data_IF_730798718178
#
_entry.id   IF_730798718178
#
_cell.length_a   1.000
_cell.length_b   1.000
_cell.length_c   1.000
_cell.angle_alpha   90.00
_cell.angle_beta   90.00
_cell.angle_gamma   90.00
#
_symmetry.space_group_name_H-M   'P 1'
#
loop_
_entity.id
_entity.type
_entity.pdbx_description
1 polymer ?
#
# COMPACT_ATOMS: atom_id res chain seq x y z
N UNK A 1 20.89 -33.06 -24.56
CA UNK A 1 20.18 -32.58 -25.44
C UNK A 1 19.49 -31.63 -24.80
N UNK A 2 19.65 -30.49 -24.01
CA UNK A 2 18.89 -29.67 -23.48
C UNK A 2 19.35 -28.31 -23.32
N UNK A 3 20.46 -27.44 -24.30
CA UNK A 3 20.21 -26.62 -24.28
C UNK A 3 19.47 -25.56 -25.46
N UNK A 4 18.92 -26.41 -25.81
CA UNK A 4 17.68 -25.44 -27.15
C UNK A 4 16.34 -25.45 -26.23
N UNK A 5 16.07 -25.76 -25.12
CA UNK A 5 14.73 -25.76 -24.18
C UNK A 5 14.90 -24.34 -23.12
N UNK A 6 16.59 -24.38 -23.02
CA UNK A 6 16.48 -23.29 -22.21
C UNK A 6 16.66 -21.57 -22.82
N UNK A 7 16.82 -21.80 -24.28
CA UNK A 7 17.18 -20.56 -25.04
C UNK A 7 15.58 -19.91 -25.30
N UNK A 8 14.33 -20.95 -25.70
CA UNK A 8 13.50 -20.42 -25.05
C UNK A 8 12.43 -19.65 -24.25
N UNK A 9 13.22 -20.76 -23.15
CA UNK A 9 12.45 -19.82 -21.90
C UNK A 9 13.00 -18.24 -21.48
N UNK A 10 14.03 -17.81 -22.22
CA UNK A 10 14.98 -16.40 -21.66
C UNK A 10 14.43 -15.40 -22.90
N UNK A 11 14.20 -15.62 -24.15
CA UNK A 11 13.32 -14.73 -24.97
C UNK A 11 12.42 -14.27 -24.13
N UNK A 12 11.49 -15.44 -23.52
CA UNK A 12 10.22 -14.97 -22.84
C UNK A 12 10.45 -13.78 -21.86
N UNK A 13 11.53 -14.10 -21.85
CA UNK A 13 11.75 -13.05 -20.30
C UNK A 13 11.96 -11.44 -20.77
N UNK A 14 12.69 -11.11 -21.96
CA UNK A 14 12.86 -10.28 -22.86
C UNK A 14 11.69 -9.59 -22.90
N UNK A 15 11.19 -10.56 -24.00
CA UNK A 15 9.82 -10.26 -24.52
C UNK A 15 8.49 -9.25 -22.98
N UNK A 16 8.26 -10.09 -22.11
CA UNK A 16 7.40 -9.71 -21.03
C UNK A 16 7.83 -8.07 -20.61
N UNK A 17 9.14 -8.13 -20.13
CA UNK A 17 10.01 -6.64 -19.93
C UNK A 17 9.37 -6.02 -20.86
N UNK A 18 10.00 -5.87 -22.64
CA UNK A 18 9.88 -5.04 -23.26
C UNK A 18 8.03 -4.94 -23.12
N UNK A 19 7.24 -5.98 -22.97
CA UNK A 19 5.76 -5.68 -23.13
C UNK A 19 4.85 -4.83 -22.10
N UNK A 20 5.54 -4.76 -20.77
CA UNK A 20 5.42 -3.98 -19.61
C UNK A 20 4.20 -4.28 -18.98
N UNK A 21 3.54 -5.34 -19.63
CA UNK A 21 2.36 -6.02 -19.24
C UNK A 21 2.15 -6.31 -17.58
N UNK A 22 3.20 -6.84 -17.21
CA UNK A 22 3.01 -7.30 -15.52
C UNK A 22 3.31 -6.22 -14.65
N UNK A 23 3.76 -4.83 -15.06
CA UNK A 23 3.37 -3.55 -15.03
C UNK A 23 2.32 -3.18 -14.34
N UNK A 24 0.80 -3.60 -15.11
CA UNK A 24 -0.46 -3.43 -14.99
C UNK A 24 -1.20 -3.67 -13.53
N UNK A 25 -0.87 -4.74 -12.66
CA UNK A 25 -1.10 -5.27 -11.13
C UNK A 25 -0.51 -4.11 -10.35
N UNK A 26 0.60 -3.98 -10.52
CA UNK A 26 1.63 -2.86 -9.41
C UNK A 26 0.66 -1.58 -9.40
N UNK A 27 0.36 -1.07 -10.90
CA UNK A 27 0.23 0.42 -10.89
C UNK A 27 -1.68 0.68 -10.30
N UNK A 28 -2.14 -0.49 -10.47
CA UNK A 28 -3.15 -1.12 -10.16
C UNK A 28 -3.31 -0.90 -8.50
N UNK A 29 -2.50 -1.57 -7.68
CA UNK A 29 -2.30 -1.81 -6.53
C UNK A 29 -2.00 -0.15 -5.85
N UNK A 30 -1.01 0.20 -6.81
CA UNK A 30 -0.55 1.78 -6.10
C UNK A 30 -1.83 3.07 -6.24
N UNK A 31 -2.57 2.43 -7.06
CA UNK A 31 -4.15 3.29 -7.17
C UNK A 31 -4.99 2.57 -6.06
N UNK A 32 -4.97 1.47 -5.52
CA UNK A 32 -6.01 0.80 -4.98
C UNK A 32 -5.16 1.62 -3.04
N UNK A 33 -4.06 1.33 -2.92
CA UNK A 33 -3.56 1.90 -1.95
C UNK A 33 -3.85 3.40 -1.96
N UNK A 34 -3.67 4.71 -2.79
CA UNK A 34 -4.62 5.83 -2.60
C UNK A 34 -5.72 5.75 -2.07
N UNK A 35 -6.33 5.02 -2.90
CA UNK A 35 -8.15 4.98 -2.51
C UNK A 35 -8.28 4.50 -0.79
N UNK A 36 -7.54 3.72 -0.49
CA UNK A 36 -7.22 3.03 1.07
C UNK A 36 -7.15 4.24 1.97
N UNK A 37 -5.35 5.20 2.02
CA UNK A 37 -5.61 6.10 2.01
C UNK A 37 -6.70 7.24 2.42
N UNK A 38 -7.26 7.87 1.76
CA UNK A 38 -8.44 8.95 1.15
C UNK A 38 -9.83 7.99 2.19
N UNK A 39 -9.88 6.70 1.78
CA UNK A 39 -10.91 6.20 3.18
C UNK A 39 -11.08 6.31 4.39
N UNK A 40 -9.46 6.23 4.89
CA UNK A 40 -9.05 6.48 6.24
C UNK A 40 -9.27 7.75 6.68
N UNK A 41 -9.11 8.78 5.66
CA UNK A 41 -9.15 9.92 6.20
C UNK A 41 -10.85 10.11 5.95
N UNK A 42 -11.54 10.14 5.57
CA UNK A 42 -13.00 10.21 5.46
C UNK A 42 -13.70 9.37 6.65
N UNK A 43 -13.39 8.37 6.57
CA UNK A 43 -13.93 7.10 8.22
C UNK A 43 -13.44 8.23 9.25
N UNK A 44 -12.35 8.79 9.07
CA UNK A 44 -12.07 9.21 10.66
C UNK A 44 -12.61 10.72 10.94
N UNK A 45 -12.72 11.93 9.59
CA UNK A 45 -13.40 12.50 9.67
C UNK A 45 -15.12 12.27 10.05
N UNK A 46 -15.93 11.33 9.72
CA UNK A 46 -16.97 11.21 9.54
C UNK A 46 -17.49 10.96 11.38
N UNK A 47 -15.91 9.70 11.75
CA UNK A 47 -16.44 9.22 13.08
C UNK A 47 -16.14 10.70 14.21
N UNK A 48 -15.11 11.33 13.74
CA UNK A 48 -15.23 12.73 14.43
C UNK A 48 -16.55 13.63 14.58
N UNK A 49 -17.14 13.66 13.30
CA UNK A 49 -18.45 14.77 13.55
C UNK A 49 -19.63 13.57 13.95
N UNK A 50 -19.77 12.61 14.11
CA UNK A 50 -20.61 11.29 14.74
C UNK A 50 -20.16 11.82 15.93
N UNK A 51 -19.05 11.46 16.71
CA UNK A 51 -18.41 11.66 18.30
C UNK A 51 -19.07 13.07 18.97
N UNK A 52 -18.80 14.12 18.14
CA UNK A 52 -19.54 15.59 18.23
C UNK A 52 -20.81 15.58 18.43
N UNK A 53 -22.32 14.77 17.71
CA UNK A 53 -23.53 14.97 18.26
C UNK A 53 -23.48 13.85 19.00
N UNK A 54 -23.14 12.68 19.25
CA UNK A 54 -23.52 12.66 20.51
C UNK A 54 -22.96 12.61 21.35
N UNK A 55 -21.80 13.41 21.76
CA UNK A 55 -22.07 14.10 22.90
C UNK A 55 -22.74 15.51 23.16
N UNK A 56 -23.34 16.23 21.98
CA UNK A 56 -24.09 17.38 21.96
C UNK A 56 -25.37 16.89 22.93
N UNK A 57 -26.08 15.62 22.18
CA UNK A 57 -27.05 14.59 22.88
C UNK A 57 -26.45 14.38 24.31
N UNK A 58 -25.59 14.09 24.48
CA UNK A 58 -25.55 13.34 25.32
C UNK A 58 -25.61 14.24 26.98
N UNK A 59 -25.55 15.82 26.99
CA UNK A 59 -25.53 17.05 27.99
C UNK A 59 -27.18 16.85 28.25
N UNK A 60 -28.03 16.47 27.57
CA UNK A 60 -30.22 16.53 27.68
C UNK A 60 -30.00 15.04 28.55
N UNK A 61 -29.22 14.27 28.29
CA UNK A 61 -29.20 12.82 29.22
C UNK A 61 -29.05 12.89 31.36
N UNK A 62 -29.95 12.37 31.66
CA UNK A 62 -29.28 11.47 33.12
C UNK A 62 -27.97 12.17 33.34
N UNK A 63 -27.32 12.53 34.38
CA UNK A 63 -25.95 12.70 35.08
C UNK A 63 -24.85 11.15 34.39
N UNK A 64 -25.63 10.09 34.92
CA UNK A 64 -24.51 8.74 34.63
C UNK A 64 -24.15 8.13 33.15
N UNK A 65 -25.73 8.40 32.53
CA UNK A 65 -25.70 8.45 31.36
C UNK A 65 -24.76 9.48 30.49
N UNK A 66 -25.52 10.79 31.09
CA UNK A 66 -24.81 11.94 29.88
C UNK A 66 -22.90 12.12 30.01
N UNK A 67 -22.66 11.31 31.64
CA UNK A 67 -20.65 11.49 31.79
C UNK A 67 -20.14 10.49 31.49
N UNK A 68 -20.93 8.85 31.37
CA UNK A 68 -20.26 7.91 30.15
C UNK A 68 -20.43 8.12 28.96
N UNK A 69 -21.17 8.38 28.62
CA UNK A 69 -21.10 9.00 26.88
C UNK A 69 -20.75 9.79 26.55
N UNK A 70 -19.82 10.76 27.44
CA UNK A 70 -19.08 12.05 26.59
C UNK A 70 -17.89 11.23 26.71
N UNK A 71 -17.53 10.83 28.15
CA UNK A 71 -16.10 10.03 27.77
C UNK A 71 -16.01 8.63 27.03
N UNK A 72 -16.70 7.92 26.60
CA UNK A 72 -17.37 6.82 26.12
C UNK A 72 -16.69 7.83 24.16
N UNK A 73 -17.71 8.77 23.75
CA UNK A 73 -17.38 9.43 22.70
C UNK A 73 -15.60 10.29 22.66
N UNK A 74 -15.04 10.53 23.72
CA UNK A 74 -13.90 10.92 23.75
C UNK A 74 -13.22 9.93 23.07
N UNK A 75 -12.94 8.80 23.78
CA UNK A 75 -12.24 7.16 23.65
C UNK A 75 -12.35 7.14 22.25
N UNK A 76 -13.98 7.05 21.54
CA UNK A 76 -14.16 6.87 20.21
C UNK A 76 -13.65 7.70 19.37
N UNK A 77 -13.52 8.76 19.05
CA UNK A 77 -12.76 9.80 18.90
C UNK A 77 -11.26 9.84 18.48
N UNK A 78 -10.52 9.37 19.81
CA UNK A 78 -9.30 8.92 19.53
C UNK A 78 -8.79 7.63 18.63
N UNK A 79 -9.72 7.04 18.10
CA UNK A 79 -9.51 6.14 17.07
C UNK A 79 -9.34 6.60 15.94
N UNK A 80 -9.92 8.32 15.84
CA UNK A 80 -10.09 8.57 14.45
C UNK A 80 -8.33 9.14 14.30
N UNK A 81 -7.81 9.83 15.31
CA UNK A 81 -6.51 10.23 15.20
C UNK A 81 -5.33 8.89 14.82
N UNK A 82 -5.26 7.64 15.67
CA UNK A 82 -5.00 6.61 15.28
C UNK A 82 -4.65 6.15 13.89
N UNK A 83 -6.07 5.99 12.91
CA UNK A 83 -6.59 6.42 11.83
C UNK A 83 -5.84 7.04 10.70
N UNK A 84 -5.95 8.40 11.18
CA UNK A 84 -5.01 9.28 10.49
C UNK A 84 -3.48 8.85 10.76
N UNK A 85 -2.87 8.48 11.69
CA UNK A 85 -1.37 8.26 11.86
C UNK A 85 -1.27 6.92 11.27
N UNK A 86 -1.83 6.01 11.28
CA UNK A 86 -1.83 4.65 10.14
C UNK A 86 -2.23 4.71 9.10
N UNK A 87 -2.96 5.65 8.44
CA UNK A 87 -2.76 6.67 6.85
C UNK A 87 -1.62 7.34 6.21
N UNK A 88 -0.75 7.76 7.27
CA UNK A 88 0.33 8.42 6.96
C UNK A 88 1.22 7.06 6.75
N UNK A 89 1.34 6.34 7.92
CA UNK A 89 2.10 4.94 7.65
C UNK A 89 1.85 4.59 5.90
N UNK A 90 0.61 4.33 5.86
CA UNK A 90 -0.07 3.53 4.44
C UNK A 90 0.67 4.50 3.40
N UNK A 91 0.89 5.49 3.26
CA UNK A 91 0.97 6.72 2.48
C UNK A 91 2.47 6.18 2.17
N UNK A 92 3.30 5.94 3.40
CA UNK A 92 4.94 5.84 3.35
C UNK A 92 5.37 4.47 2.25
N UNK A 93 4.53 3.33 3.31
CA UNK A 93 4.51 1.71 2.42
C UNK A 93 3.95 2.42 0.98
N UNK A 94 3.25 2.75 0.55
CA UNK A 94 2.88 3.26 -1.06
C UNK A 94 4.31 4.04 -1.96
N UNK A 95 4.77 4.60 -1.15
CA UNK A 95 6.32 5.42 -1.68
C UNK A 95 6.78 4.22 -1.96
N UNK A 96 7.11 3.91 -1.35
CA UNK A 96 8.00 2.45 -1.14
C UNK A 96 7.54 1.41 -2.68
N UNK A 97 5.91 1.23 -2.58
CA UNK A 97 5.94 0.54 -3.84
C UNK A 97 6.36 1.30 -5.11
N UNK A 98 5.84 2.31 -5.24
CA UNK A 98 5.66 3.46 -6.50
C UNK A 98 7.58 2.86 -6.72
N UNK A 99 7.79 3.51 -5.68
CA UNK A 99 9.87 3.31 -5.88
C UNK A 99 10.24 1.83 -6.46
N UNK A 100 9.39 1.04 -6.20
CA UNK A 100 9.70 -0.69 -7.02
C UNK A 100 9.36 -0.29 -8.28
N UNK A 101 7.62 -0.08 -8.49
CA UNK A 101 7.29 0.25 -9.83
C UNK A 101 8.41 1.60 -10.81
N UNK A 102 8.92 2.15 -9.97
CA UNK A 102 9.92 2.80 -11.03
C UNK A 102 11.19 2.31 -11.58
N UNK A 103 11.34 1.36 -10.57
CA UNK A 103 12.55 0.49 -10.77
C UNK A 103 12.35 -0.61 -11.89
N UNK A 104 10.76 -1.46 -11.81
CA UNK A 104 10.52 -2.00 -13.34
C UNK A 104 10.41 -1.42 -14.23
N UNK A 105 9.96 0.27 -14.91
CA UNK A 105 9.56 0.59 -15.31
C UNK A 105 10.74 1.00 -16.05
N UNK A 106 12.00 1.16 -15.35
CA UNK A 106 13.36 1.42 -16.20
C UNK A 106 13.85 0.20 -16.49
N UNK A 107 13.35 -1.07 -16.18
CA UNK A 107 14.00 -2.27 -16.82
C UNK A 107 13.09 -2.55 -18.14
N UNK A 108 11.59 -2.21 -18.50
CA UNK A 108 10.97 -2.43 -19.31
C UNK A 108 11.77 -1.30 -20.51
N UNK A 109 12.14 -0.08 -20.20
CA UNK A 109 12.97 0.33 -21.10
C UNK A 109 13.75 -0.12 -21.94
N UNK A 110 14.68 -0.93 -20.35
CA UNK A 110 15.85 -1.49 -21.16
C UNK A 110 15.68 -2.83 -22.11
N UNK A 111 14.47 -3.69 -21.94
CA UNK A 111 14.23 -4.44 -22.76
C UNK A 111 13.50 -4.13 -24.53
N UNK A 112 12.85 -2.88 -23.76
CA UNK A 112 12.21 -2.30 -25.26
C UNK A 112 13.45 -1.60 -26.08
N UNK A 113 14.51 -1.02 -25.81
CA UNK A 113 16.08 -0.70 -26.11
C UNK A 113 16.42 -1.65 -26.82
N UNK A 114 16.30 -2.98 -26.22
CA UNK A 114 17.21 -4.20 -26.92
C UNK A 114 16.39 -4.96 -27.80
N UNK A 115 15.25 -5.03 -28.32
CA UNK A 115 14.62 -5.43 -28.85
C UNK A 115 14.54 -4.13 -30.52
N UNK A 116 14.67 -3.34 -29.83
CA UNK A 116 14.64 -2.10 -31.42
C UNK A 116 15.98 -2.31 -32.04
N UNK A 117 17.28 -2.55 -31.18
CA UNK A 117 18.40 -2.84 -31.75
C UNK A 117 17.93 -4.46 -32.77
N UNK A 118 17.51 -5.29 -31.97
CA UNK A 118 17.49 -6.23 -32.59
C UNK A 118 16.65 -7.22 -33.61
N UNK A 119 15.73 -5.84 -33.50
CA UNK A 119 14.85 -5.73 -34.79
C UNK A 119 15.44 -4.74 -36.30
N UNK A 120 16.07 -3.64 -35.85
CA UNK A 120 16.53 -2.96 -37.16
C UNK A 120 17.63 -4.09 -37.27
N UNK A 121 18.75 -4.84 -36.37
CA UNK A 121 19.61 -5.99 -36.86
C UNK A 121 19.23 -6.76 -38.28
N UNK A 122 17.84 -7.48 -37.65
CA UNK A 122 17.26 -8.57 -38.28
C UNK A 122 17.05 -7.59 -39.99
N UNK A 123 16.53 -6.55 -39.70
CA UNK A 123 16.09 -5.54 -40.91
C UNK A 123 17.48 -5.00 -41.77
N UNK A 124 18.85 -4.65 -41.04
CA UNK A 124 19.31 -4.56 -42.28
C UNK A 124 20.81 -5.40 -42.10
N UNK A 125 20.47 -6.90 -42.24
CA UNK A 125 21.09 -7.84 -42.64
C UNK A 125 20.66 -9.42 -43.18
N UNK A 126 20.82 -9.32 -44.72
CA UNK A 126 21.29 -10.29 -45.11
C UNK A 126 22.58 -9.82 -46.00
N UNK A 127 23.01 -8.45 -46.10
CA UNK A 127 24.24 -8.05 -46.90
C UNK A 127 25.00 -7.06 -46.17
N UNK A 128 24.56 -6.65 -45.30
CA UNK A 128 25.44 -5.63 -44.53
C UNK A 128 26.30 -6.26 -43.38
N UNK A 129 25.80 -7.52 -42.54
CA UNK A 129 25.60 -8.10 -41.45
C UNK A 129 27.41 -8.28 -41.36
N UNK A 130 27.77 -9.25 -42.02
CA UNK A 130 29.47 -8.66 -41.39
C UNK A 130 30.37 -7.91 -41.24
N UNK A 131 30.41 -6.63 -42.07
CA UNK A 131 31.27 -6.04 -41.65
C UNK A 131 30.93 -4.68 -40.33
N UNK A 132 29.78 -4.62 -39.93
CA UNK A 132 29.07 -4.32 -38.71
C UNK A 132 29.19 -5.45 -37.55
N UNK A 133 28.87 -6.16 -37.82
CA UNK A 133 28.93 -7.50 -36.33
C UNK A 133 30.76 -7.49 -35.66
N UNK A 134 31.34 -7.33 -36.75
CA UNK A 134 32.96 -7.06 -36.57
C UNK A 134 33.37 -6.14 -35.71
N UNK A 135 32.93 -5.03 -35.98
CA UNK A 135 33.06 -3.67 -35.42
C UNK A 135 32.49 -3.55 -33.72
N UNK A 136 31.23 -4.25 -34.13
CA UNK A 136 30.10 -3.69 -32.92
C UNK A 136 29.94 -4.84 -31.70
N UNK A 137 30.45 -6.04 -32.70
CA UNK A 137 30.15 -7.03 -31.68
C UNK A 137 31.66 -7.63 -30.18
N UNK A 138 32.53 -6.89 -30.98
CA UNK A 138 34.15 -6.53 -29.92
C UNK A 138 33.53 -6.01 -29.01
N UNK A 139 32.99 -4.89 -28.87
CA UNK A 139 32.84 -4.02 -28.15
C UNK A 139 31.14 -4.17 -27.40
N UNK A 140 30.36 -5.56 -27.61
CA UNK A 140 28.91 -5.87 -27.57
C UNK A 140 29.01 -6.97 -26.47
N UNK A 141 29.85 -8.04 -27.06
CA UNK A 141 29.79 -9.47 -26.43
C UNK A 141 30.01 -9.81 -24.96
N UNK A 142 30.88 -8.33 -24.51
CA UNK A 142 30.71 -8.26 -23.42
C UNK A 142 29.94 -7.85 -22.69
N UNK A 143 28.80 -7.00 -23.17
CA UNK A 143 27.56 -6.38 -22.38
C UNK A 143 26.61 -7.71 -22.92
N UNK A 144 26.40 -8.53 -21.74
CA UNK A 144 25.70 -9.54 -21.39
C UNK A 144 24.14 -9.30 -21.94
N UNK A 145 23.61 -10.00 -22.03
CA UNK A 145 22.15 -10.45 -22.35
C UNK A 145 21.15 -10.16 -20.93
N UNK A 146 20.46 -9.36 -20.88
CA UNK A 146 20.04 -8.82 -19.64
C UNK A 146 19.63 -10.37 -18.66
N UNK A 147 20.54 -10.83 -18.38
CA UNK A 147 20.36 -11.79 -17.14
C UNK A 147 19.82 -10.73 -16.16
N UNK A 148 18.98 -10.68 -15.28
CA UNK A 148 18.05 -9.75 -14.41
C UNK A 148 19.36 -9.66 -13.56
N UNK A 149 19.55 -8.33 -13.42
CA UNK A 149 20.93 -8.02 -12.64
C UNK A 149 20.31 -8.22 -11.16
N UNK A 150 21.23 -9.85 -10.74
CA UNK A 150 21.24 -10.35 -9.29
C UNK A 150 21.28 -9.32 -8.12
N UNK A 151 22.05 -7.76 -8.39
CA UNK A 151 21.45 -7.26 -7.41
C UNK A 151 20.19 -6.34 -6.96
N UNK A 152 19.65 -6.26 -8.68
CA UNK A 152 18.17 -5.78 -9.09
C UNK A 152 17.21 -6.92 -8.23
N UNK A 153 17.33 -8.58 -8.46
CA UNK A 153 16.75 -9.29 -7.88
C UNK A 153 16.45 -9.35 -6.39
N UNK A 154 17.92 -8.96 -5.24
CA UNK A 154 17.64 -8.85 -4.47
C UNK A 154 17.16 -7.36 -3.65
N UNK A 155 18.11 -6.53 -4.28
CA UNK A 155 17.10 -5.22 -3.96
C UNK A 155 15.36 -4.72 -3.90
N UNK A 156 14.95 -5.93 -4.95
CA UNK A 156 13.23 -5.78 -4.77
C UNK A 156 12.76 -6.59 -3.49
N UNK A 157 13.52 -8.14 -3.54
CA UNK A 157 13.48 -8.40 -2.53
C UNK A 157 13.47 -8.15 -1.60
N UNK A 158 14.82 -7.11 -0.57
CA UNK A 158 14.91 -6.26 0.41
C UNK A 158 14.06 -4.92 0.72
N UNK A 159 13.33 -4.47 -0.35
CA UNK A 159 12.36 -2.75 -0.08
C UNK A 159 11.04 -3.80 -0.02
N UNK A 160 10.51 -4.74 -0.71
CA UNK A 160 9.32 -5.92 -0.50
C UNK A 160 9.16 -5.94 1.27
N UNK A 161 10.53 -6.81 1.76
CA UNK A 161 10.25 -7.61 2.71
C UNK A 161 10.25 -6.54 3.74
N UNK A 162 11.15 -4.85 3.49
CA UNK A 162 10.88 -3.89 4.34
C UNK A 162 10.21 -2.58 4.59
N UNK A 163 8.95 -2.89 2.75
CA UNK A 163 7.62 -2.10 3.19
C UNK A 163 6.67 -3.40 3.90
N UNK A 164 6.59 -4.37 3.65
CA UNK A 164 5.30 -4.86 4.53
C UNK A 164 6.06 -5.50 5.69
N UNK A 165 6.58 -5.38 5.90
CA UNK A 165 7.36 -5.36 7.84
C UNK A 165 6.82 -3.92 8.24
N UNK A 166 7.19 -3.14 7.74
CA UNK A 166 6.50 -1.72 8.51
C UNK A 166 5.19 -1.42 8.04
N UNK A 167 4.43 -1.78 7.08
CA UNK A 167 3.09 -1.57 6.95
C UNK A 167 2.52 -3.46 8.01
N UNK A 168 3.11 -4.29 8.55
CA UNK A 168 2.37 -4.97 9.44
C UNK A 168 2.40 -4.58 10.89
N UNK A 169 3.74 -3.74 10.83
CA UNK A 169 4.04 -3.02 12.48
C UNK A 169 2.97 -2.30 12.64
N UNK A 170 2.61 -1.11 11.63
CA UNK A 170 1.92 -0.20 11.77
C UNK A 170 0.21 -0.92 12.14
N UNK A 171 0.00 -1.62 11.66
CA UNK A 171 -1.28 -2.29 11.79
C UNK A 171 -1.52 -3.02 12.89
N UNK A 172 -0.27 -3.54 13.41
CA UNK A 172 -0.48 -4.39 14.96
C UNK A 172 -0.47 -3.15 15.66
N UNK A 173 0.19 -2.22 15.58
CA UNK A 173 0.15 -0.70 16.43
C UNK A 173 -1.34 -0.07 16.43
N UNK A 174 -1.98 0.10 15.46
CA UNK A 174 -3.33 0.28 15.39
C UNK A 174 -4.08 -0.72 16.40
N UNK A 175 -4.40 -1.67 15.83
CA UNK A 175 -5.09 -2.73 16.65
C UNK A 175 -4.42 -2.62 18.03
N UNK A 176 -3.63 -2.92 18.47
CA UNK A 176 -3.14 -2.89 19.78
C UNK A 176 -4.25 -1.97 20.31
N UNK A 177 -4.26 -0.33 19.55
CA UNK A 177 -4.73 0.78 20.66
C UNK A 177 -6.32 0.84 20.42
N UNK A 178 -6.62 -0.03 19.31
CA UNK A 178 -8.09 0.23 19.08
C UNK A 178 -8.74 -1.09 20.18
N UNK A 179 -8.29 -2.21 20.61
CA UNK A 179 -8.10 -3.04 21.47
C UNK A 179 -8.44 -2.35 23.04
N UNK A 180 -7.93 -1.96 23.21
CA UNK A 180 -7.43 -0.88 24.44
C UNK A 180 -8.91 0.09 24.47
N UNK A 181 -8.96 0.90 23.70
CA UNK A 181 -10.11 1.82 23.61
C UNK A 181 -11.37 1.14 23.40
N UNK A 182 -11.53 -0.43 22.94
CA UNK A 182 -12.94 -1.38 23.39
C UNK A 182 -12.56 -1.83 24.53
N UNK A 183 -11.69 -2.28 25.11
CA UNK A 183 -11.96 -3.19 26.56
C UNK A 183 -12.28 -1.69 27.61
N UNK A 184 -11.66 -0.53 27.12
CA UNK A 184 -11.84 0.43 28.15
C UNK A 184 -13.56 0.97 28.35
N UNK A 185 -13.61 1.08 27.00
CA UNK A 185 -15.20 1.58 26.84
C UNK A 185 -16.14 0.90 27.08
N UNK A 186 -15.90 -0.76 27.04
CA UNK A 186 -16.86 -1.68 27.60
C UNK A 186 -17.46 -1.48 29.52
N UNK A 187 -15.60 -1.07 30.11
CA UNK A 187 -15.88 -1.08 31.49
C UNK A 187 -16.68 0.71 31.99
N UNK A 188 -16.92 1.10 30.93
CA UNK A 188 -17.43 2.81 30.87
C UNK A 188 -18.58 2.16 31.05
N UNK A 189 -19.32 1.21 30.22
CA UNK A 189 -20.88 1.45 30.13
C UNK A 189 -21.15 0.41 31.75
N UNK A 190 -20.36 -0.01 32.74
CA UNK A 190 -20.57 -0.31 33.99
C UNK A 190 -21.41 0.34 34.88
N UNK A 191 -20.94 1.71 34.47
CA UNK A 191 -21.47 3.30 35.40
C UNK A 191 -23.15 3.64 34.76
N UNK A 192 -23.77 3.22 34.36
CA UNK A 192 -24.91 3.09 33.66
C UNK A 192 -25.69 2.48 34.87
N UNK A 193 -26.35 3.27 35.42
CA UNK A 193 -27.26 2.56 36.51
C UNK A 193 -28.54 2.18 35.81
N UNK A 194 -29.03 1.34 35.80
CA UNK A 194 -30.14 0.09 35.71
C UNK A 194 -31.06 0.09 36.29
N UNK A 195 -30.75 0.30 37.68
CA UNK A 195 -31.43 0.59 38.96
C UNK A 195 -32.53 1.18 38.96
N UNK A 196 -32.37 2.26 38.86
CA UNK A 196 -33.30 3.47 38.80
C UNK A 196 -34.76 3.27 38.24
N UNK A 197 -35.62 3.41 38.89
CA UNK A 197 -36.79 3.45 38.42
C UNK A 197 -36.81 5.00 38.51
N UNK A 198 -36.80 5.77 37.03
CA UNK A 198 -37.29 6.90 36.57
C UNK A 198 -38.48 7.90 37.02
N UNK A 199 -38.31 8.33 38.10
CA UNK A 199 -39.33 9.46 38.42
C UNK A 199 -39.56 10.30 36.97
N UNK A 200 -40.50 10.76 36.81
CA UNK A 200 -40.66 12.02 35.99
C UNK A 200 -40.47 13.02 36.06
N UNK A 201 -39.61 13.92 35.58
CA UNK A 201 -39.34 14.77 35.91
C UNK A 201 -40.36 15.60 35.95
N UNK A 202 -40.36 16.09 37.48
CA UNK A 202 -41.82 17.33 37.94
C UNK A 202 -40.74 18.55 37.84
N UNK A 203 -41.56 19.33 36.46
CA UNK A 203 -41.08 20.79 36.28
C UNK A 203 -41.65 21.43 38.07
N UNK A 204 -40.45 21.76 38.46
CA UNK A 204 -40.43 22.77 39.61
C UNK A 204 -41.28 24.19 38.57
N UNK A 205 -42.06 24.58 39.55
CA UNK A 205 -42.51 26.30 39.21
C UNK A 205 -41.66 27.18 39.57
#
# INVERSE_FOLDING_TARGET
MDMINSGRSRLHDGARYAAGSFMNPLTNAIGEQRRLVDSLSAVSKARVEECKHMMAWSKSQTDDLGDVLLKLNLLIRKISDYELRFGSQYEDFREKIKVLRTRDDTLCEMGRFQNDIQTKLVEKGKSGFKAWLKKDAEETSSKKEPEVDPELVQYKRQLIKSAYAEQLDAVVELGKKMQIIGEHGKHLLEHIDLSRDVHPYTDGK
#
